data_IF_609907621696
#
_entry.id   IF_609907621696
#
_cell.length_a   1.000
_cell.length_b   1.000
_cell.length_c   1.000
_cell.angle_alpha   90.00
_cell.angle_beta   90.00
_cell.angle_gamma   90.00
#
_symmetry.space_group_name_H-M   'P 1'
#
loop_
_entity.id
_entity.type
_entity.pdbx_description
1 polymer ?
#
# COMPACT_ATOMS: atom_id res chain seq x y z
N UNK A 1 -21.55 -1.11 -13.87
CA UNK A 1 -20.23 -0.27 -12.97
C UNK A 1 -19.89 -0.41 -12.07
N UNK A 2 -19.47 -1.17 -11.30
CA UNK A 2 -19.70 -1.56 -10.08
C UNK A 2 -18.29 -0.35 -9.75
N UNK A 3 -19.07 1.18 -9.02
CA UNK A 3 -17.61 1.68 -8.59
C UNK A 3 -16.77 1.17 -6.97
N UNK A 4 -15.77 1.46 -7.60
CA UNK A 4 -14.67 0.76 -6.82
C UNK A 4 -14.10 2.52 -6.04
N UNK A 5 -14.98 1.77 -5.04
CA UNK A 5 -14.67 2.85 -3.55
C UNK A 5 -13.02 2.88 -2.90
N UNK A 6 -12.16 3.33 -3.69
CA UNK A 6 -10.70 3.65 -3.02
C UNK A 6 -11.08 4.53 -2.19
N UNK A 7 -10.73 4.64 -0.96
CA UNK A 7 -10.57 4.97 0.34
C UNK A 7 -9.21 6.13 0.00
N UNK A 8 -8.91 6.96 -0.88
CA UNK A 8 -7.85 7.59 -0.54
C UNK A 8 -7.41 7.93 0.99
N UNK A 9 -6.33 7.52 1.43
CA UNK A 9 -6.29 8.03 2.14
C UNK A 9 -5.73 9.95 1.54
N UNK A 10 -5.81 10.60 2.63
CA UNK A 10 -5.66 12.22 2.18
C UNK A 10 -4.47 12.14 3.06
N UNK A 11 -3.61 12.23 2.13
CA UNK A 11 -2.28 12.70 1.86
C UNK A 11 -1.77 13.89 2.63
N UNK A 12 -2.94 14.73 2.55
CA UNK A 12 -2.42 16.16 3.34
C UNK A 12 -3.01 16.13 4.77
N UNK A 13 -3.74 15.39 5.29
CA UNK A 13 -4.48 14.64 6.31
C UNK A 13 -3.25 13.93 7.28
N UNK A 14 -2.57 12.83 6.55
CA UNK A 14 -1.69 12.50 7.03
C UNK A 14 0.02 13.24 6.86
N UNK A 15 -0.16 14.32 6.67
CA UNK A 15 1.50 14.94 6.51
C UNK A 15 0.75 15.95 7.59
N UNK A 16 -0.48 16.24 8.01
CA UNK A 16 -0.82 17.50 9.31
C UNK A 16 -0.58 16.76 10.14
N UNK A 17 0.24 15.19 10.69
CA UNK A 17 0.00 14.26 11.36
C UNK A 17 -1.33 13.63 11.92
N UNK A 18 -2.61 13.37 11.15
CA UNK A 18 -3.28 12.35 11.54
C UNK A 18 -2.62 11.70 11.21
N UNK A 19 -2.95 10.43 12.14
CA UNK A 19 -2.71 8.47 11.97
C UNK A 19 -3.91 7.85 10.85
N UNK A 20 -4.05 8.08 9.81
CA UNK A 20 -5.15 7.56 9.12
C UNK A 20 -4.07 6.59 8.47
N UNK A 21 -5.53 5.07 8.29
CA UNK A 21 -4.85 3.77 7.35
C UNK A 21 -5.60 3.38 6.69
N UNK A 22 -5.11 3.59 5.28
CA UNK A 22 -5.36 3.10 4.42
C UNK A 22 -6.00 1.45 4.43
N UNK A 23 -7.34 1.83 3.72
CA UNK A 23 -8.27 0.57 3.59
C UNK A 23 -9.04 0.48 2.42
N UNK A 24 -9.18 -0.39 1.90
CA UNK A 24 -9.82 -0.80 0.35
C UNK A 24 -10.67 -1.82 0.73
N UNK A 25 -12.29 -1.91 -0.05
CA UNK A 25 -12.87 -2.82 0.27
C UNK A 25 -13.15 -2.96 -1.10
N UNK A 26 -13.66 -3.94 -2.03
CA UNK A 26 -14.90 -4.18 -2.88
C UNK A 26 -16.59 -3.76 -2.57
N UNK A 27 -17.28 -2.86 -2.72
CA UNK A 27 -18.36 -2.59 -2.43
C UNK A 27 -19.51 -3.56 -2.83
N UNK A 28 -19.61 -4.67 -2.86
CA UNK A 28 -20.18 -6.00 -3.99
C UNK A 28 -21.41 -6.35 -3.75
N UNK A 29 -22.25 -5.73 -4.40
CA UNK A 29 -23.72 -6.27 -4.60
C UNK A 29 -24.00 -7.36 -5.60
N UNK A 30 -23.12 -7.87 -6.91
CA UNK A 30 -22.73 -8.92 -7.39
C UNK A 30 -21.73 -10.16 -7.01
N UNK A 31 -21.89 -11.61 -7.24
CA UNK A 31 -20.68 -12.19 -7.63
C UNK A 31 -20.06 -11.42 -8.68
N UNK A 32 -18.72 -11.36 -7.92
CA UNK A 32 -17.40 -10.73 -8.98
C UNK A 32 -16.35 -11.02 -9.34
N UNK A 33 -15.36 -11.51 -9.96
CA UNK A 33 -14.43 -11.73 -9.97
C UNK A 33 -13.64 -10.99 -9.12
N UNK A 34 -12.44 -11.22 -7.85
CA UNK A 34 -11.66 -10.20 -7.51
C UNK A 34 -10.17 -10.16 -7.94
N UNK A 35 -9.84 -10.83 -9.02
CA UNK A 35 -8.47 -11.20 -9.86
C UNK A 35 -8.39 -9.40 -10.09
N UNK A 36 -6.62 -9.72 -9.78
CA UNK A 36 -6.28 -8.19 -10.46
C UNK A 36 -6.86 -6.89 -9.59
N UNK A 37 -8.27 -7.32 -8.98
CA UNK A 37 -8.58 -5.69 -8.21
C UNK A 37 -7.71 -5.72 -6.55
N UNK A 38 -7.88 -4.27 -5.95
CA UNK A 38 -7.00 -3.78 -4.54
C UNK A 38 -7.32 -5.00 -3.68
N UNK A 39 -6.56 -4.97 -2.71
CA UNK A 39 -7.83 -5.41 -1.62
C UNK A 39 -6.72 -4.91 -0.60
N UNK A 40 -7.15 -4.98 1.10
CA UNK A 40 -6.58 -4.35 2.05
C UNK A 40 -5.72 -6.09 2.63
N UNK A 41 -4.28 -5.83 2.79
CA UNK A 41 -3.44 -6.66 3.64
C UNK A 41 -3.14 -6.02 5.14
N UNK A 42 -2.94 -7.24 5.63
CA UNK A 42 -2.24 -7.14 7.17
C UNK A 42 -1.98 -8.15 7.38
N UNK A 43 -0.72 -7.89 8.46
CA UNK A 43 -0.51 -8.99 9.19
C UNK A 43 -0.66 -9.71 10.51
N UNK A 44 -1.58 -11.20 10.20
CA UNK A 44 -1.96 -11.78 10.75
C UNK A 44 -0.76 -12.97 11.72
N UNK A 45 -1.25 -13.17 13.12
CA UNK A 45 -0.79 -14.20 14.02
C UNK A 45 -0.95 -15.43 13.89
N UNK A 46 -2.45 -15.27 13.19
CA UNK A 46 -3.12 -16.98 12.51
C UNK A 46 -4.14 -16.60 14.05
N UNK A 47 -4.04 -16.37 15.48
CA UNK A 47 -5.13 -16.35 16.34
C UNK A 47 -6.09 -16.12 16.34
N UNK A 48 -6.17 -15.06 15.60
CA UNK A 48 -7.59 -14.13 15.79
C UNK A 48 -7.41 -12.98 14.67
N UNK A 49 -8.14 -13.51 13.57
CA UNK A 49 -7.77 -12.50 12.09
C UNK A 49 -8.75 -11.20 12.93
N UNK A 50 -9.76 -11.07 13.84
CA UNK A 50 -10.90 -9.87 14.12
C UNK A 50 -9.76 -8.99 14.77
N UNK A 51 -8.95 -9.40 15.92
CA UNK A 51 -7.81 -8.91 16.76
C UNK A 51 -6.32 -8.33 15.74
N UNK A 52 -6.32 -9.19 14.56
CA UNK A 52 -5.67 -8.72 13.63
C UNK A 52 -5.56 -7.37 12.77
N UNK A 53 -7.32 -7.73 12.47
CA UNK A 53 -7.56 -6.57 11.73
C UNK A 53 -7.82 -5.40 12.63
N UNK A 54 -8.49 -5.35 13.63
CA UNK A 54 -8.27 -3.96 14.81
C UNK A 54 -7.28 -3.36 14.89
N UNK A 55 -6.27 -4.48 15.10
CA UNK A 55 -4.56 -4.13 15.66
C UNK A 55 -4.08 -3.10 14.55
N UNK A 56 -4.48 -3.80 12.98
CA UNK A 56 -3.75 -3.19 11.72
C UNK A 56 -4.24 -1.75 11.65
N UNK A 57 -5.52 -1.64 11.60
CA UNK A 57 -6.32 -0.39 11.62
C UNK A 57 -6.19 0.90 12.87
N UNK A 58 -5.83 0.16 14.07
CA UNK A 58 -5.57 0.90 14.67
C UNK A 58 -3.98 1.62 15.12
N UNK A 59 -2.95 0.63 14.20
CA UNK A 59 -1.52 0.74 13.66
C UNK A 59 -1.05 1.53 12.94
N UNK A 60 -2.14 1.73 12.07
CA UNK A 60 -1.87 1.55 10.07
C UNK A 60 -1.07 0.79 9.36
N UNK A 61 -0.69 -0.47 10.24
CA UNK A 61 -0.26 -1.54 9.02
C UNK A 61 -1.03 -2.16 8.49
N UNK A 62 -1.22 -1.00 7.68
CA UNK A 62 -2.16 -1.92 6.76
C UNK A 62 -1.63 -1.89 4.97
N UNK A 63 -1.66 -2.59 4.22
CA UNK A 63 -1.40 -2.09 2.88
C UNK A 63 -2.79 -2.43 1.34
N UNK A 64 -2.87 -1.73 0.83
CA UNK A 64 -3.37 -1.68 -0.28
C UNK A 64 -3.10 -1.96 -1.64
N UNK A 65 -3.34 -3.23 -2.02
CA UNK A 65 -2.26 -3.77 -3.02
C UNK A 65 -3.36 -4.66 -4.11
N UNK A 66 -2.28 -4.52 -5.24
CA UNK A 66 -3.76 -5.84 -6.02
C UNK A 66 -2.69 -7.28 -6.14
N UNK A 67 -1.71 -7.26 -5.39
CA UNK A 67 -0.54 -8.94 -4.84
C UNK A 67 0.49 -8.60 -4.34
N UNK A 68 0.96 -7.71 -4.50
CA UNK A 68 2.34 -7.23 -4.04
C UNK A 68 2.13 -6.66 -2.93
N UNK A 69 3.13 -6.67 -1.71
CA UNK A 69 3.27 -6.03 -0.91
C UNK A 69 5.08 -4.99 -1.04
N UNK A 70 4.41 -3.43 -0.62
CA UNK A 70 5.93 -2.80 -0.42
C UNK A 70 6.51 -3.00 0.96
N UNK A 71 7.43 -3.55 1.87
CA UNK A 71 7.96 -3.59 2.91
C UNK A 71 9.01 -2.63 3.13
N UNK A 72 9.21 -2.01 4.11
CA UNK A 72 10.10 -0.95 4.48
C UNK A 72 10.16 -1.31 5.98
N UNK A 73 12.02 -2.22 6.02
CA UNK A 73 13.19 -2.30 6.48
C UNK A 73 14.18 -2.33 7.34
N UNK A 74 14.91 -1.67 7.89
CA UNK A 74 16.28 -1.54 7.89
C UNK A 74 16.55 -0.64 6.76
N UNK A 75 16.50 0.38 6.77
CA UNK A 75 16.07 1.09 5.55
C UNK A 75 16.18 1.37 4.11
N UNK A 76 15.81 -0.18 3.93
CA UNK A 76 15.27 -0.72 2.40
C UNK A 76 13.68 -1.07 2.37
N UNK A 77 13.66 -0.84 1.55
CA UNK A 77 12.32 -1.33 0.45
C UNK A 77 12.60 -2.58 -0.16
N UNK A 78 11.64 -3.82 0.18
CA UNK A 78 11.34 -5.12 -0.40
C UNK A 78 10.15 -5.40 -1.03
N UNK A 79 9.53 -5.79 -1.57
CA UNK A 79 8.55 -6.82 -2.25
C UNK A 79 8.53 -7.99 -2.24
N UNK A 80 6.68 -8.03 -1.38
CA UNK A 80 6.85 -9.39 -1.35
C UNK A 80 5.67 -10.12 -2.43
N UNK A 81 5.51 -10.96 -2.65
CA UNK A 81 4.54 -11.78 -3.77
C UNK A 81 3.50 -12.16 -2.83
N UNK A 82 2.00 -12.14 -3.11
CA UNK A 82 1.26 -12.45 -2.50
C UNK A 82 0.77 -13.57 -2.81
N UNK A 83 0.75 -13.94 -4.52
CA UNK A 83 0.37 -14.79 -5.42
C UNK A 83 -1.15 -14.42 -6.10
N UNK A 84 -1.32 -13.62 -5.50
CA UNK A 84 -2.72 -12.80 -5.60
C UNK A 84 -3.63 -13.33 -7.31
N UNK A 85 -4.38 -14.29 -7.40
CA UNK A 85 -4.75 -14.62 -8.67
C UNK A 85 -5.22 -12.92 -9.48
N UNK A 86 -4.58 -12.91 -10.59
CA UNK A 86 -4.46 -11.92 -11.44
C UNK A 86 -3.59 -10.51 -11.28
N UNK A 87 -2.90 -10.64 -10.25
CA UNK A 87 -1.63 -9.80 -9.90
C UNK A 87 -1.04 -9.32 -11.26
N UNK A 88 -0.67 -8.12 -11.40
CA UNK A 88 -0.07 -7.47 -12.55
C UNK A 88 1.00 -8.11 -12.62
N UNK A 89 1.26 -8.40 -14.26
CA UNK A 89 2.87 -9.26 -14.58
C UNK A 89 3.78 -8.21 -15.25
N UNK A 90 4.75 -8.35 -14.14
CA UNK A 90 6.05 -7.23 -14.55
C UNK A 90 7.35 -7.40 -13.78
N UNK A 91 8.19 -6.93 -14.61
CA UNK A 91 9.60 -6.97 -13.91
C UNK A 91 10.26 -5.76 -13.42
N UNK A 92 9.58 -4.81 -14.31
CA UNK A 92 10.20 -3.17 -13.72
C UNK A 92 9.19 -2.88 -12.73
N UNK A 93 9.34 -2.82 -11.19
CA UNK A 93 8.92 -2.37 -10.42
C UNK A 93 9.41 -0.43 -10.28
N UNK A 94 8.61 0.27 -10.02
CA UNK A 94 9.11 1.34 -9.37
C UNK A 94 8.27 2.30 -8.10
N UNK A 95 9.25 2.52 -6.87
CA UNK A 95 8.58 2.88 -5.96
C UNK A 95 8.95 4.18 -5.83
N UNK A 96 7.85 5.30 -5.55
CA UNK A 96 7.91 6.78 -4.99
C UNK A 96 7.35 6.91 -3.97
N UNK A 97 7.79 8.03 -3.05
CA UNK A 97 8.32 8.43 -2.17
C UNK A 97 7.42 9.71 -1.85
N UNK A 98 6.23 9.92 -1.44
CA UNK A 98 5.67 11.08 -1.11
C UNK A 98 5.67 11.69 0.58
N UNK A 99 6.41 13.11 0.36
CA UNK A 99 6.66 13.70 1.38
C UNK A 99 5.61 14.80 1.25
N UNK A 100 5.38 15.55 2.60
CA UNK A 100 4.75 17.03 2.58
C UNK A 100 5.59 17.75 1.60
N UNK A 101 7.02 17.92 0.95
CA UNK A 101 7.54 18.45 0.79
C UNK A 101 7.72 17.98 -1.30
N UNK A 102 7.16 17.05 -1.26
CA UNK A 102 7.41 16.65 -2.81
C UNK A 102 7.40 14.80 -2.85
N UNK A 103 7.46 14.39 -4.05
CA UNK A 103 7.38 13.40 -4.08
C UNK A 103 8.90 12.89 -5.48
N UNK A 104 9.35 11.86 -5.18
CA UNK A 104 10.29 11.39 -5.34
C UNK A 104 10.52 9.69 -6.03
N UNK A 105 11.10 9.54 -7.09
CA UNK A 105 11.11 8.02 -7.72
C UNK A 105 12.33 7.78 -7.07
N UNK A 106 12.03 6.35 -6.35
CA UNK A 106 13.12 5.67 -5.51
C UNK A 106 13.48 4.07 -6.60
N UNK A 107 14.50 3.77 -6.63
CA UNK A 107 14.93 2.50 -6.42
C UNK A 107 15.29 1.39 -5.39
N UNK A 108 14.16 -0.02 -5.87
CA UNK A 108 14.04 -0.44 -4.73
C UNK A 108 15.28 -1.25 -4.47
N UNK A 109 16.44 -1.17 -5.06
CA UNK A 109 17.37 -2.04 -4.99
C UNK A 109 18.52 -0.99 -4.07
N UNK A 110 18.37 0.27 -3.76
CA UNK A 110 18.69 1.05 -2.87
C UNK A 110 18.00 1.40 -1.35
N UNK A 111 18.73 1.63 -0.64
CA UNK A 111 19.10 1.94 0.74
C UNK A 111 18.46 3.46 0.66
N UNK A 112 17.49 3.91 1.74
CA UNK A 112 16.74 5.14 1.75
C UNK A 112 16.76 5.20 3.64
N UNK A 113 17.14 6.58 3.42
CA UNK A 113 16.52 7.03 5.38
C UNK A 113 15.83 8.01 4.99
N UNK A 114 14.10 7.57 5.93
CA UNK A 114 13.16 7.91 6.26
C UNK A 114 13.32 8.75 7.00
N UNK A 115 13.44 10.19 7.08
CA UNK A 115 13.24 11.12 7.99
C UNK A 115 11.85 11.99 8.57
N UNK A 116 10.97 11.56 7.79
CA UNK A 116 9.92 12.34 7.48
C UNK A 116 8.59 11.92 7.37
N UNK A 117 7.38 11.84 7.90
CA UNK A 117 6.26 11.26 6.99
C UNK A 117 5.88 11.08 5.94
N UNK A 118 6.27 9.67 5.18
CA UNK A 118 5.96 8.88 4.04
C UNK A 118 4.86 8.31 3.45
N UNK A 119 4.65 8.45 2.05
CA UNK A 119 3.62 7.36 1.93
C UNK A 119 4.27 6.70 0.69
N UNK A 120 4.65 5.92 0.94
CA UNK A 120 5.42 5.06 -0.33
C UNK A 120 4.22 4.26 -1.05
N UNK A 121 4.69 3.97 -2.28
CA UNK A 121 3.40 3.56 -3.13
C UNK A 121 4.37 2.89 -4.30
N UNK A 122 3.70 1.42 -4.58
CA UNK A 122 4.59 0.81 -5.62
C UNK A 122 3.91 0.99 -6.86
N UNK A 123 4.40 0.44 -8.17
CA UNK A 123 3.90 1.44 -9.76
C UNK A 123 4.92 -0.17 -10.51
N UNK A 124 4.04 -0.60 -11.44
CA UNK A 124 4.52 -1.33 -12.76
C UNK A 124 4.69 -0.66 -13.94
N UNK A 125 6.23 -0.48 -14.48
CA UNK A 125 6.14 -0.10 -15.79
C UNK A 125 6.74 1.47 -15.46
N UNK A 126 5.45 2.58 -15.39
CA UNK A 126 5.30 3.57 -15.23
C UNK A 126 4.36 3.98 -13.84
N UNK A 127 4.56 5.10 -13.55
CA UNK A 127 3.83 6.10 -12.42
C UNK A 127 2.28 6.25 -12.44
N UNK A 128 1.90 6.02 -13.65
CA UNK A 128 0.07 6.02 -13.87
C UNK A 128 -0.57 5.60 -13.02
N UNK A 129 -1.73 6.23 -12.78
CA UNK A 129 -2.83 5.19 -11.33
C UNK A 129 -2.98 3.85 -12.08
N UNK A 130 -2.94 3.82 -13.12
CA UNK A 130 -3.74 2.24 -13.91
C UNK A 130 -2.56 0.98 -13.27
N UNK A 131 -1.26 1.74 -13.12
CA UNK A 131 0.06 0.62 -13.27
C UNK A 131 0.27 1.06 -11.41
N UNK A 132 -0.46 1.76 -10.56
CA UNK A 132 -0.32 1.37 -9.31
C UNK A 132 -0.95 0.05 -8.89
N UNK A 133 0.10 -0.79 -8.16
CA UNK A 133 -0.04 -2.18 -7.61
C UNK A 133 -0.15 -2.01 -6.06
N UNK A 134 0.77 -0.95 -5.30
CA UNK A 134 0.50 -1.61 -3.91
C UNK A 134 0.39 0.28 -3.64
N UNK A 135 0.10 0.45 -2.10
CA UNK A 135 -0.27 1.61 -1.40
C UNK A 135 0.79 0.88 -0.13
N UNK A 136 2.01 1.18 0.36
CA UNK A 136 2.16 0.49 1.68
C UNK A 136 1.64 1.77 2.93
N UNK A 137 1.94 0.54 4.25
CA UNK A 137 1.44 1.77 5.78
C UNK A 137 2.42 3.08 5.53
N UNK A 138 1.95 4.21 6.17
CA UNK A 138 1.92 5.21 6.49
C UNK A 138 3.40 4.99 6.90
N UNK A 139 4.92 5.45 6.59
CA UNK A 139 6.04 5.03 7.48
C UNK A 139 6.41 6.63 8.28
N UNK A 140 6.62 6.56 9.18
CA UNK A 140 7.06 7.92 9.92
C UNK A 140 8.41 7.45 10.24
N UNK A 141 8.67 8.88 9.98
CA UNK A 141 10.16 9.34 10.19
C UNK A 141 10.89 9.29 11.95
N UNK A 142 11.94 8.43 12.17
CA UNK A 142 12.27 8.86 13.44
C UNK A 142 13.07 10.26 13.90
#
# INVERSE_FOLDING_TARGET
MLDLYIFFVSETLVFDGYKITATCGMDLHDAVPMGGKFATYIKSDGISIANDTITAIKTGQTWVSKGFLLVYENDKFSIVDMQKNGAPTGDNFIVTLTTKDGCVTHDINNAVSIENTTIAKLYVDDTSLENLVCIAPVIYGN
#
